data_IF_443033989171
#
_entry.id   IF_443033989171
#
_cell.length_a   1.000
_cell.length_b   1.000
_cell.length_c   1.000
_cell.angle_alpha   90.00
_cell.angle_beta   90.00
_cell.angle_gamma   90.00
#
_symmetry.space_group_name_H-M   'P 1'
#
loop_
_entity.id
_entity.type
_entity.pdbx_description
1 polymer ?
#
# COMPACT_ATOMS: atom_id res chain seq x y z
N UNK A 1 -1.39 79.54 5.62
CA UNK A 1 -2.00 78.59 5.20
C UNK A 1 -1.01 77.51 5.57
N UNK A 2 -1.59 76.77 6.54
CA UNK A 2 -0.35 75.57 6.74
C UNK A 2 -1.36 74.43 6.36
N UNK A 3 -0.98 73.29 6.05
CA UNK A 3 -1.49 71.91 4.91
C UNK A 3 -1.60 70.77 5.95
N UNK A 4 -1.90 70.13 6.64
CA UNK A 4 -1.41 69.31 7.64
C UNK A 4 -1.57 67.91 6.76
N UNK A 5 -0.47 67.54 6.90
CA UNK A 5 -0.24 65.83 6.49
C UNK A 5 -0.46 64.74 7.50
N UNK A 6 -1.48 64.04 6.96
CA UNK A 6 -1.88 63.37 7.76
C UNK A 6 -0.72 61.57 7.72
N UNK A 7 -0.53 60.69 8.72
CA UNK A 7 0.46 59.80 8.35
C UNK A 7 -0.30 58.75 9.01
N UNK A 8 -0.55 57.93 7.81
CA UNK A 8 -1.56 56.68 7.84
C UNK A 8 -0.45 55.33 8.31
N UNK A 9 -0.22 55.06 9.65
CA UNK A 9 0.69 54.07 9.52
C UNK A 9 -0.66 52.97 9.20
N UNK A 10 0.04 52.06 7.86
CA UNK A 10 -0.60 50.49 7.76
C UNK A 10 0.50 49.57 8.78
N UNK A 11 -0.65 49.48 9.46
CA UNK A 11 -0.49 48.02 10.95
C UNK A 11 -0.47 46.61 9.19
N UNK A 12 0.76 46.79 8.97
CA UNK A 12 0.91 45.11 8.35
C UNK A 12 1.03 44.29 9.99
N UNK A 13 -0.82 43.41 9.98
CA UNK A 13 -0.80 42.06 10.54
C UNK A 13 0.11 41.13 9.64
N UNK A 14 1.73 40.72 10.54
CA UNK A 14 2.00 39.35 10.26
C UNK A 14 0.93 37.67 10.77
N UNK A 15 0.16 37.94 9.98
CA UNK A 15 -0.55 36.58 10.21
C UNK A 15 0.85 35.45 10.45
N UNK A 16 1.15 35.11 11.00
CA UNK A 16 2.16 33.47 11.78
C UNK A 16 0.86 32.24 11.70
N UNK A 17 1.33 31.70 10.50
CA UNK A 17 0.73 30.55 10.05
C UNK A 17 1.37 30.11 10.38
N UNK A 18 0.92 29.46 11.61
CA UNK A 18 1.68 28.20 12.79
C UNK A 18 1.60 27.31 11.93
N UNK A 19 2.35 26.77 11.02
CA UNK A 19 2.68 25.33 10.15
C UNK A 19 2.81 24.13 11.93
N UNK A 20 1.55 24.10 12.46
CA UNK A 20 1.75 22.88 13.41
C UNK A 20 1.95 21.65 12.06
N UNK A 21 2.80 21.01 12.24
CA UNK A 21 3.16 19.23 12.05
C UNK A 21 2.17 18.29 12.22
N UNK A 22 1.40 18.20 11.06
CA UNK A 22 -0.07 17.92 11.75
C UNK A 22 0.00 15.87 11.62
N UNK A 23 0.10 15.20 12.52
CA UNK A 23 0.42 13.68 12.57
C UNK A 23 -0.94 13.21 13.06
N UNK A 24 -1.08 12.41 12.13
CA UNK A 24 -2.71 11.52 12.29
C UNK A 24 -2.15 10.27 12.53
N UNK A 25 -2.86 9.67 13.53
CA UNK A 25 -3.16 8.05 14.26
C UNK A 25 -3.92 7.38 13.23
N UNK A 26 -3.75 6.44 12.94
CA UNK A 26 -4.55 5.71 11.98
C UNK A 26 -4.76 3.99 12.57
N UNK A 27 -5.83 4.03 12.88
CA UNK A 27 -5.91 2.66 13.61
C UNK A 27 -6.93 1.82 12.69
N UNK A 28 -6.39 0.61 12.63
CA UNK A 28 -7.32 -0.40 11.91
C UNK A 28 -8.47 -1.72 12.66
N UNK A 29 -9.22 -1.92 11.86
CA UNK A 29 -10.52 -2.82 12.55
C UNK A 29 -10.85 -3.63 11.36
N UNK A 30 -11.53 -5.33 11.59
CA UNK A 30 -11.74 -6.36 10.48
C UNK A 30 -13.02 -6.25 10.59
N UNK A 31 -14.07 -6.28 9.68
CA UNK A 31 -15.32 -6.63 10.02
C UNK A 31 -15.78 -7.59 8.86
N UNK A 32 -16.71 -8.41 8.83
CA UNK A 32 -17.24 -9.57 7.49
C UNK A 32 -16.53 -10.84 7.55
N UNK A 33 -15.79 -11.38 7.37
CA UNK A 33 -15.42 -12.86 7.52
C UNK A 33 -14.56 -13.27 8.44
N UNK A 34 -13.75 -11.82 8.68
CA UNK A 34 -13.22 -11.97 9.67
C UNK A 34 -12.80 -10.51 10.95
N UNK A 35 -12.81 -10.88 11.91
CA UNK A 35 -13.06 -9.80 12.77
C UNK A 35 -11.64 -9.22 13.40
N UNK A 36 -10.82 -10.04 12.96
CA UNK A 36 -9.39 -10.00 14.01
C UNK A 36 -8.40 -9.34 12.50
N UNK A 37 -6.99 -8.64 12.47
CA UNK A 37 -6.36 -8.26 11.51
C UNK A 37 -4.79 -9.04 12.49
N UNK A 38 -4.60 -9.65 10.86
CA UNK A 38 -2.93 -10.22 11.29
C UNK A 38 -1.64 -9.34 10.83
N UNK A 39 -1.94 -8.54 10.02
CA UNK A 39 -1.30 -7.47 9.52
C UNK A 39 -1.54 -6.44 8.83
N UNK A 40 -1.44 -5.27 8.43
CA UNK A 40 -1.55 -4.54 7.28
C UNK A 40 -0.19 -3.76 6.57
N UNK A 41 -0.48 -4.13 5.33
CA UNK A 41 0.79 -3.26 4.48
C UNK A 41 0.50 -2.04 4.06
N UNK A 42 1.20 -0.99 4.21
CA UNK A 42 0.82 0.52 3.57
C UNK A 42 1.67 0.75 3.04
N UNK A 43 1.31 1.09 1.59
CA UNK A 43 2.15 1.52 0.01
C UNK A 43 1.91 3.04 0.31
N UNK A 44 2.66 3.99 0.76
CA UNK A 44 2.63 5.41 -0.11
C UNK A 44 3.07 5.15 -1.93
N UNK A 45 1.81 5.49 -2.40
CA UNK A 45 2.02 5.73 -3.87
C UNK A 45 2.21 6.63 -4.46
N UNK A 46 2.17 7.76 -3.57
CA UNK A 46 3.16 9.24 -3.99
C UNK A 46 4.57 9.52 -3.84
N UNK A 47 4.95 8.54 -2.45
CA UNK A 47 6.12 8.53 -2.45
C UNK A 47 7.03 7.72 -2.70
N UNK A 48 6.36 6.98 -3.16
CA UNK A 48 7.04 5.32 -3.64
C UNK A 48 7.72 4.52 -1.98
N UNK A 49 7.41 4.50 -0.65
CA UNK A 49 7.54 3.94 0.25
C UNK A 49 6.41 2.82 0.75
N UNK A 50 7.00 2.04 1.38
CA UNK A 50 5.99 1.03 1.94
C UNK A 50 6.51 0.36 3.51
N UNK A 51 5.23 -0.12 4.24
CA UNK A 51 5.27 -0.42 5.86
C UNK A 51 4.36 -1.20 5.82
N UNK A 52 5.05 -2.30 6.67
CA UNK A 52 3.98 -3.34 7.01
C UNK A 52 4.24 -3.20 8.58
N UNK A 53 3.09 -3.54 9.36
CA UNK A 53 2.78 -3.58 10.71
C UNK A 53 1.94 -4.63 11.17
N UNK A 54 1.97 -4.89 12.29
CA UNK A 54 0.86 -6.05 12.71
C UNK A 54 -0.49 -5.65 13.22
N UNK A 55 -1.15 -6.33 12.98
CA UNK A 55 -3.24 -5.89 12.66
C UNK A 55 -3.05 -4.77 14.22
N UNK A 56 -2.36 -5.04 15.54
CA UNK A 56 -2.74 -4.55 16.19
C UNK A 56 -2.06 -3.31 16.86
N UNK A 57 -1.73 -2.66 15.75
CA UNK A 57 -0.73 -1.53 15.82
C UNK A 57 -1.73 -0.43 15.55
N UNK A 58 -1.36 0.74 15.82
CA UNK A 58 -1.35 1.67 15.25
C UNK A 58 -0.20 2.47 14.06
N UNK A 59 -0.59 3.02 13.00
CA UNK A 59 -0.06 3.83 12.09
C UNK A 59 0.69 5.05 12.42
N UNK A 60 1.30 5.49 12.91
CA UNK A 60 1.41 7.20 13.12
C UNK A 60 2.02 8.08 11.72
N UNK A 61 0.96 8.29 10.79
CA UNK A 61 1.70 9.47 9.84
C UNK A 61 2.42 10.43 10.67
N UNK A 62 3.34 11.17 10.11
CA UNK A 62 4.39 12.43 10.22
C UNK A 62 4.61 12.97 9.46
N UNK A 63 4.39 14.40 9.18
CA UNK A 63 4.86 15.30 8.42
C UNK A 63 6.40 15.65 8.45
N UNK A 64 6.74 15.02 7.04
CA UNK A 64 8.29 16.26 6.93
C UNK A 64 8.44 17.47 6.96
N UNK A 65 9.28 17.78 8.36
CA UNK A 65 9.58 19.04 8.18
C UNK A 65 10.83 19.74 7.43
N UNK A 66 10.21 20.00 6.77
CA UNK A 66 11.39 20.52 5.41
C UNK A 66 12.53 21.22 5.53
N UNK A 67 13.46 21.12 6.75
CA UNK A 67 14.08 22.56 7.02
C UNK A 67 15.76 21.29 7.30
N UNK A 68 15.51 20.22 7.49
CA UNK A 68 16.36 19.46 7.19
C UNK A 68 17.09 17.75 6.32
N UNK A 69 18.48 18.79 5.65
CA UNK A 69 18.55 17.80 4.58
C UNK A 69 18.83 16.44 4.87
N UNK A 70 18.46 15.40 4.01
CA UNK A 70 18.19 14.17 4.17
C UNK A 70 19.74 13.79 5.29
N UNK A 71 19.62 12.78 6.12
CA UNK A 71 20.65 12.70 7.09
C UNK A 71 20.75 11.15 6.41
N UNK A 72 22.09 11.06 6.32
CA UNK A 72 22.48 9.32 5.71
C UNK A 72 21.42 8.12 5.98
N UNK A 73 20.44 7.58 5.87
CA UNK A 73 19.48 6.81 5.79
C UNK A 73 20.49 5.13 6.69
N UNK A 74 21.68 5.47 6.83
CA UNK A 74 22.12 4.34 7.86
C UNK A 74 21.48 4.40 9.72
N UNK A 75 20.47 2.88 9.56
CA UNK A 75 19.81 2.83 10.45
C UNK A 75 20.51 2.88 11.97
N UNK A 76 22.13 2.78 11.67
CA UNK A 76 22.66 2.89 13.05
C UNK A 76 23.59 4.04 13.50
N UNK A 77 22.20 5.59 12.65
CA UNK A 77 22.77 6.60 13.16
C UNK A 77 21.66 7.52 13.73
N UNK A 78 20.60 6.92 14.04
CA UNK A 78 19.53 7.59 14.39
C UNK A 78 18.94 7.24 15.86
N UNK A 79 18.51 8.31 16.76
CA UNK A 79 17.55 8.44 17.87
C UNK A 79 16.42 8.82 17.11
N UNK A 80 15.56 8.00 17.71
CA UNK A 80 14.16 8.16 17.72
C UNK A 80 13.81 8.39 18.80
N UNK A 81 13.41 9.65 19.64
CA UNK A 81 12.54 9.84 20.86
C UNK A 81 11.22 10.82 20.28
N UNK A 82 10.52 9.66 21.42
CA UNK A 82 8.86 10.38 20.91
C UNK A 82 8.13 10.04 22.39
N UNK A 83 7.22 10.66 22.65
CA UNK A 83 6.71 12.18 21.96
C UNK A 83 8.04 13.11 22.41
N UNK A 84 8.24 13.93 21.68
CA UNK A 84 8.78 14.81 22.05
C UNK A 84 8.65 16.15 21.03
N UNK A 85 8.05 17.46 21.74
CA UNK A 85 8.60 17.70 23.18
C UNK A 85 7.29 16.24 23.80
N UNK A 86 8.19 15.84 25.01
CA UNK A 86 7.51 15.45 26.29
C UNK A 86 6.70 15.75 27.12
N UNK A 87 6.05 15.32 27.56
CA UNK A 87 5.52 16.15 28.81
C UNK A 87 5.84 14.88 30.19
N UNK A 88 5.37 13.67 30.71
CA UNK A 88 5.95 13.16 31.40
C UNK A 88 7.22 11.99 31.07
N UNK A 89 6.87 11.09 30.28
CA UNK A 89 8.07 10.43 29.86
C UNK A 89 8.49 10.64 27.80
N UNK A 90 9.72 10.14 27.92
CA UNK A 90 9.74 9.96 26.19
C UNK A 90 10.29 8.20 25.69
N UNK A 91 10.49 7.73 25.30
CA UNK A 91 10.72 6.81 24.40
C UNK A 91 11.45 7.51 23.71
N UNK A 92 12.70 6.21 23.82
CA UNK A 92 14.16 6.86 23.07
C UNK A 92 14.71 5.52 22.27
N UNK A 93 14.79 5.27 20.82
CA UNK A 93 14.84 3.83 19.80
C UNK A 93 16.04 4.43 19.65
N UNK A 94 16.88 3.53 19.63
CA UNK A 94 18.15 3.38 18.32
C UNK A 94 18.45 2.06 18.29
N UNK A 95 19.53 1.87 17.30
CA UNK A 95 20.23 0.22 16.64
C UNK A 95 21.35 0.08 16.65
N UNK A 96 21.75 -1.04 17.50
CA UNK A 96 23.65 -1.36 17.69
C UNK A 96 24.00 -1.65 16.73
N UNK A 97 24.78 -1.64 16.05
CA UNK A 97 25.04 -1.85 14.68
C UNK A 97 26.10 -3.47 15.76
N UNK A 98 26.77 -3.63 16.82
CA UNK A 98 27.21 -4.22 17.00
C UNK A 98 27.23 -4.46 18.74
N UNK A 99 27.20 -5.65 19.51
CA UNK A 99 26.85 -6.32 20.82
C UNK A 99 28.42 -5.16 21.48
N UNK A 100 27.93 -4.81 22.60
CA UNK A 100 29.24 -4.14 23.81
C UNK A 100 28.71 -3.08 25.25
N UNK A 101 29.04 -2.93 25.23
CA UNK A 101 29.25 -1.91 26.82
C UNK A 101 28.72 -0.91 26.64
N UNK A 102 26.98 -0.28 26.62
CA UNK A 102 26.27 0.58 25.87
C UNK A 102 26.31 1.63 27.04
N UNK A 103 25.91 2.78 27.29
CA UNK A 103 25.85 4.12 27.64
C UNK A 103 25.00 4.82 27.44
N UNK A 104 23.58 5.38 28.05
CA UNK A 104 22.81 6.43 27.52
C UNK A 104 22.90 7.27 28.33
N UNK A 105 23.08 8.34 28.25
CA UNK A 105 23.18 9.33 29.15
C UNK A 105 22.43 10.63 28.59
N UNK A 106 21.89 11.40 30.00
CA UNK A 106 21.43 12.22 29.19
C UNK A 106 22.31 13.61 29.99
N UNK A 107 22.11 15.32 29.40
CA UNK A 107 22.70 16.01 29.65
C UNK A 107 21.98 17.47 29.50
N UNK A 108 22.10 18.51 30.63
CA UNK A 108 21.35 19.53 30.63
C UNK A 108 21.87 20.48 29.27
N UNK A 109 21.57 21.78 28.81
CA UNK A 109 21.99 22.55 28.05
C UNK A 109 23.45 22.79 28.63
N UNK A 110 23.76 22.76 29.40
CA UNK A 110 25.38 23.49 30.21
C UNK A 110 26.63 22.25 29.74
N UNK A 111 25.92 21.15 29.89
CA UNK A 111 26.61 19.84 29.05
C UNK A 111 26.32 18.70 31.00
N UNK A 112 25.80 19.15 32.00
CA UNK A 112 26.01 18.75 32.99
C UNK A 112 25.56 16.91 32.81
N UNK A 113 25.62 15.88 33.26
CA UNK A 113 25.00 14.96 32.90
C UNK A 113 23.94 14.58 34.17
N UNK A 114 22.68 14.61 33.83
CA UNK A 114 21.53 14.47 34.35
C UNK A 114 21.49 12.96 35.51
N UNK A 115 21.71 12.05 34.24
CA UNK A 115 22.08 10.59 34.44
C UNK A 115 22.32 9.86 33.20
N UNK A 116 23.07 8.45 33.90
CA UNK A 116 23.49 7.64 32.81
C UNK A 116 22.65 6.27 33.53
N UNK A 117 22.59 6.09 32.68
CA UNK A 117 22.19 3.95 32.15
C UNK A 117 23.79 3.32 31.49
N UNK A 118 24.26 1.88 31.88
CA UNK A 118 25.32 1.44 31.30
C UNK A 118 25.32 0.08 31.76
N UNK A 119 24.85 -0.51 30.50
CA UNK A 119 24.75 -1.99 30.79
C UNK A 119 25.27 -3.33 29.10
N UNK A 120 25.82 -4.42 29.04
CA UNK A 120 26.15 -5.10 28.15
C UNK A 120 25.23 -4.92 27.14
N UNK A 121 24.89 -4.25 25.82
CA UNK A 121 23.72 -4.75 25.42
C UNK A 121 23.80 -5.45 23.62
N UNK A 122 22.58 -5.98 23.37
CA UNK A 122 23.14 -6.94 21.99
C UNK A 122 23.17 -5.70 20.89
N UNK A 123 23.55 -7.26 19.93
CA UNK A 123 22.95 -6.11 18.54
C UNK A 123 21.64 -6.01 18.36
N UNK A 124 21.34 -4.68 17.46
CA UNK A 124 19.99 -4.65 17.20
C UNK A 124 19.24 -3.71 17.90
N UNK A 125 17.85 -3.38 17.40
CA UNK A 125 17.07 -2.50 18.11
C UNK A 125 16.86 -2.64 19.56
N UNK A 126 16.90 -1.22 20.60
CA UNK A 126 16.63 -1.43 21.91
C UNK A 126 15.82 0.23 22.48
N UNK A 127 14.87 -0.03 23.09
CA UNK A 127 13.64 0.62 23.67
C UNK A 127 14.17 0.97 25.00
N UNK A 128 14.32 2.80 25.02
CA UNK A 128 14.37 2.82 26.68
C UNK A 128 13.71 3.75 26.90
N UNK A 129 13.16 4.04 28.49
CA UNK A 129 11.36 5.36 28.72
C UNK A 129 12.91 5.69 29.67
N UNK A 130 12.53 7.31 29.17
CA UNK A 130 12.80 8.28 30.06
C UNK A 130 12.06 9.12 30.25
N UNK A 131 12.47 9.62 32.26
CA UNK A 131 11.03 10.25 32.33
C UNK A 131 12.04 10.81 33.60
N UNK A 132 11.34 11.91 34.26
CA UNK A 132 11.65 12.75 35.61
C UNK A 132 12.31 13.97 35.41
N UNK A 133 12.16 14.25 33.65
CA UNK A 133 12.67 15.59 33.25
C UNK A 133 12.24 16.76 33.16
N UNK A 134 12.48 18.15 34.10
CA UNK A 134 11.31 19.41 34.38
C UNK A 134 11.90 20.44 32.68
N UNK A 135 10.87 20.65 32.54
CA UNK A 135 10.40 21.67 31.24
C UNK A 135 11.72 22.32 30.99
N UNK A 136 12.36 21.85 29.70
CA UNK A 136 13.45 22.43 29.12
C UNK A 136 14.07 21.85 28.21
N UNK A 137 15.20 21.78 27.65
CA UNK A 137 16.00 21.29 26.30
C UNK A 137 17.18 20.41 27.01
N UNK A 138 17.50 19.35 26.73
CA UNK A 138 18.05 18.46 26.80
C UNK A 138 18.85 17.52 25.75
N UNK A 139 19.84 16.97 25.77
CA UNK A 139 20.54 16.18 24.59
C UNK A 139 20.55 14.61 25.37
N UNK A 140 20.09 13.81 24.61
CA UNK A 140 20.92 12.01 24.74
C UNK A 140 22.26 12.03 24.07
N UNK A 141 22.98 11.01 24.58
CA UNK A 141 23.44 10.72 23.97
C UNK A 141 23.98 9.12 24.29
N UNK A 142 24.34 7.97 23.21
CA UNK A 142 24.28 6.84 23.16
C UNK A 142 25.54 6.55 22.52
N UNK A 143 26.80 5.93 23.41
CA UNK A 143 27.77 5.38 23.43
C UNK A 143 27.74 3.88 23.42
N UNK A 144 28.61 3.01 22.87
CA UNK A 144 28.63 1.47 22.51
C UNK A 144 30.31 1.51 21.99
N UNK A 145 31.07 1.40 22.28
CA UNK A 145 32.61 1.37 21.87
C UNK A 145 32.98 2.39 20.95
N UNK A 146 33.22 1.83 19.88
CA UNK A 146 33.54 3.25 18.87
C UNK A 146 32.20 3.90 17.98
N UNK A 147 30.80 2.99 18.24
CA UNK A 147 29.89 4.05 18.30
C UNK A 147 29.04 5.07 19.04
N UNK A 148 28.90 6.15 18.33
CA UNK A 148 28.22 7.34 19.46
C UNK A 148 27.19 8.09 18.43
N UNK A 149 26.00 8.14 19.09
CA UNK A 149 25.12 8.87 18.42
C UNK A 149 24.67 10.08 19.43
N UNK A 150 23.77 11.11 19.32
CA UNK A 150 23.20 11.97 19.90
C UNK A 150 21.87 12.34 19.60
N UNK A 151 21.01 12.91 20.42
CA UNK A 151 19.60 13.87 19.63
C UNK A 151 19.30 14.48 21.10
N UNK A 152 18.47 15.60 20.41
CA UNK A 152 17.58 16.63 21.45
C UNK A 152 16.42 16.01 21.62
N UNK A 153 16.22 16.16 23.21
CA UNK A 153 15.03 15.77 23.84
C UNK A 153 14.49 17.37 24.32
N UNK A 154 13.33 17.41 23.84
CA UNK A 154 12.40 18.68 24.64
C UNK A 154 11.52 17.82 25.86
N UNK A 155 11.33 18.67 26.89
CA UNK A 155 10.11 18.77 28.00
C UNK A 155 9.40 19.77 28.44
N UNK A 156 8.42 19.45 28.01
CA UNK A 156 7.37 21.01 27.86
C UNK A 156 6.11 20.72 29.21
N UNK A 157 6.39 19.57 30.07
CA UNK A 157 5.02 19.66 31.22
C UNK A 157 5.95 19.12 32.26
N UNK A 158 6.96 18.50 32.85
CA UNK A 158 7.02 17.83 34.45
C UNK A 158 7.80 19.03 35.44
N UNK A 159 7.07 19.13 36.32
CA UNK A 159 7.89 19.52 37.41
C UNK A 159 9.07 18.66 38.04
N UNK A 160 8.90 17.20 38.45
CA UNK A 160 9.60 16.41 38.63
C UNK A 160 11.65 16.85 38.19
N UNK A 161 12.66 16.56 38.79
CA UNK A 161 13.78 16.29 39.03
C UNK A 161 14.98 15.30 39.37
N UNK A 162 14.13 14.38 39.29
CA UNK A 162 14.53 12.99 39.10
C UNK A 162 14.69 12.40 37.82
N UNK A 163 15.66 12.28 37.08
CA UNK A 163 15.58 11.54 35.88
C UNK A 163 16.00 10.07 35.60
N UNK A 164 15.06 9.65 35.51
CA UNK A 164 15.11 8.20 35.26
C UNK A 164 15.51 7.73 33.98
N UNK A 165 16.20 6.47 33.58
CA UNK A 165 16.68 6.29 32.44
C UNK A 165 16.11 4.29 32.63
N UNK A 166 15.08 4.03 31.75
CA UNK A 166 14.85 2.59 32.07
C UNK A 166 15.35 1.91 30.87
N UNK A 167 15.52 0.31 30.61
CA UNK A 167 15.68 -0.54 29.36
C UNK A 167 14.53 -1.23 29.42
N UNK A 168 13.58 -0.83 28.33
CA UNK A 168 11.98 -1.71 28.46
C UNK A 168 12.61 -3.22 27.36
N UNK A 169 13.42 -2.82 26.09
CA UNK A 169 13.72 -3.93 25.62
C UNK A 169 14.44 -4.17 24.75
N UNK A 170 14.92 -5.30 24.47
CA UNK A 170 16.25 -5.45 23.58
C UNK A 170 15.65 -6.81 22.04
N UNK A 171 15.37 -5.93 21.07
CA UNK A 171 15.54 -7.11 19.77
C UNK A 171 16.49 -7.42 18.62
N UNK A 172 16.55 -8.75 18.48
CA UNK A 172 17.77 -9.04 17.94
C UNK A 172 17.11 -9.20 16.61
N UNK A 173 17.78 -8.50 15.32
CA UNK A 173 17.52 -8.35 14.18
C UNK A 173 17.56 -9.58 13.27
N UNK A 174 16.35 -10.93 13.48
CA UNK A 174 15.88 -11.59 12.87
C UNK A 174 15.12 -12.83 13.57
N UNK A 175 14.64 -12.19 14.74
CA UNK A 175 13.31 -13.48 15.43
C UNK A 175 12.12 -12.06 15.33
N UNK A 176 11.06 -13.06 14.98
CA UNK A 176 10.06 -12.78 14.72
C UNK A 176 9.32 -13.23 15.89
N UNK A 177 9.12 -12.88 16.97
CA UNK A 177 8.20 -12.98 18.55
C UNK A 177 7.15 -13.56 18.35
N UNK A 178 7.12 -14.78 19.08
CA UNK A 178 5.57 -14.74 19.64
C UNK A 178 4.41 -13.98 20.68
N UNK A 179 3.60 -13.69 20.12
CA UNK A 179 2.58 -13.05 20.81
C UNK A 179 2.73 -12.23 22.44
N UNK A 180 2.80 -11.18 22.35
CA UNK A 180 2.33 -10.30 23.46
C UNK A 180 1.02 -9.39 23.37
N UNK A 181 -0.21 -10.41 24.09
CA UNK A 181 -1.27 -9.51 23.87
C UNK A 181 -0.98 -8.03 25.26
N UNK A 182 -1.27 -6.99 24.55
CA UNK A 182 -1.63 -5.64 24.81
C UNK A 182 -0.53 -4.68 25.12
N UNK A 183 -0.28 -4.47 24.26
CA UNK A 183 -0.01 -2.59 24.07
C UNK A 183 0.57 -2.69 22.75
N UNK A 184 -0.07 -2.06 22.09
CA UNK A 184 -0.19 -1.06 21.10
C UNK A 184 1.46 -0.29 20.52
N UNK A 185 2.10 -0.61 19.43
CA UNK A 185 3.08 -0.65 18.99
C UNK A 185 2.71 1.17 18.28
N UNK A 186 3.37 1.70 18.07
CA UNK A 186 2.88 3.50 17.17
C UNK A 186 4.20 2.63 16.22
N UNK A 187 3.80 2.44 14.82
CA UNK A 187 4.93 2.44 13.60
C UNK A 187 4.83 4.43 12.72
N UNK A 188 5.61 4.48 12.47
CA UNK A 188 5.64 5.75 11.88
C UNK A 188 6.37 5.24 10.75
N UNK A 189 5.37 6.04 9.63
CA UNK A 189 5.49 6.90 8.01
C UNK A 189 5.44 8.15 7.64
N UNK A 190 6.47 8.33 6.99
CA UNK A 190 6.33 9.86 6.76
C UNK A 190 5.35 10.09 5.04
N UNK A 191 4.48 10.94 5.99
CA UNK A 191 3.67 11.82 5.02
C UNK A 191 3.16 12.99 5.21
N UNK A 192 2.95 13.74 3.82
CA UNK A 192 2.79 14.64 3.25
C UNK A 192 1.10 14.53 3.07
N UNK A 193 0.58 15.95 3.53
CA UNK A 193 -0.68 16.20 3.42
C UNK A 193 -1.06 16.41 1.63
N UNK A 194 -2.04 15.11 1.31
CA UNK A 194 -2.03 14.73 -0.01
C UNK A 194 -1.57 13.54 -0.50
N UNK A 195 -0.97 13.11 0.43
CA UNK A 195 -0.29 11.64 -0.38
C UNK A 195 -1.38 10.84 0.02
N UNK A 196 -0.96 9.59 -1.58
CA UNK A 196 -2.29 8.32 -1.28
C UNK A 196 -1.72 7.32 -0.53
N UNK A 197 -2.44 6.60 0.10
CA UNK A 197 -1.94 5.40 0.89
C UNK A 197 -2.64 4.05 0.04
N UNK A 198 -2.35 3.16 -0.45
CA UNK A 198 -2.97 1.94 -0.33
C UNK A 198 -2.47 1.20 0.91
N UNK A 199 -3.53 1.13 1.43
CA UNK A 199 -3.63 0.09 2.62
C UNK A 199 -4.46 -1.35 2.28
N UNK A 200 -3.57 -2.39 2.67
CA UNK A 200 -3.87 -3.46 2.78
C UNK A 200 -4.03 -4.62 4.16
N UNK A 201 -5.32 -4.80 4.39
CA UNK A 201 -5.08 -5.34 5.57
C UNK A 201 -5.57 -7.04 5.28
N UNK A 202 -4.92 -7.82 6.16
CA UNK A 202 -4.44 -9.12 5.82
C UNK A 202 -5.41 -10.21 7.32
N UNK A 203 -6.01 -10.89 6.71
CA UNK A 203 -6.28 -11.60 8.45
C UNK A 203 -6.81 -13.51 7.70
N UNK A 204 -5.84 -14.31 8.40
CA UNK A 204 -5.86 -15.53 7.69
C UNK A 204 -5.47 -15.47 6.08
N UNK A 205 -7.03 -15.97 5.47
CA UNK A 205 -6.64 -16.30 3.88
C UNK A 205 -7.53 -14.92 3.05
N UNK A 206 -7.97 -13.80 3.91
CA UNK A 206 -8.51 -13.03 3.77
C UNK A 206 -7.73 -11.67 3.39
N UNK A 207 -8.25 -10.79 2.48
CA UNK A 207 -7.14 -9.51 2.28
C UNK A 207 -8.20 -8.58 1.63
N UNK A 208 -7.99 -7.03 1.74
CA UNK A 208 -9.07 -6.34 1.39
C UNK A 208 -7.30 -4.92 1.48
N UNK A 209 -8.06 -4.21 -0.12
CA UNK A 209 -7.36 -3.49 -0.44
C UNK A 209 -8.29 -1.95 -0.09
N UNK A 210 -7.70 -0.87 0.63
CA UNK A 210 -8.60 0.31 0.48
C UNK A 210 -7.01 1.28 0.12
N UNK A 211 -7.56 2.36 -0.86
CA UNK A 211 -7.35 3.63 -1.14
C UNK A 211 -7.94 4.81 0.10
N UNK A 212 -6.91 5.72 0.65
CA UNK A 212 -7.05 6.62 1.59
C UNK A 212 -6.08 7.79 1.14
N UNK A 213 -6.40 9.06 1.41
CA UNK A 213 -5.86 10.19 1.36
C UNK A 213 -6.13 10.53 3.20
N UNK A 214 -5.18 10.31 3.98
CA UNK A 214 -5.99 10.60 5.18
C UNK A 214 -5.46 12.25 5.55
N UNK A 215 -6.64 12.97 6.16
CA UNK A 215 -6.86 14.12 6.35
C UNK A 215 -6.84 14.39 7.77
N UNK A 216 -7.08 13.52 8.27
CA UNK A 216 -7.18 13.29 10.12
C UNK A 216 -7.22 12.31 10.20
N UNK A 217 -6.70 11.74 12.32
CA UNK A 217 -6.62 10.59 13.03
C UNK A 217 -7.97 10.29 12.68
N UNK A 218 -7.73 8.50 12.45
CA UNK A 218 -9.36 7.83 12.21
C UNK A 218 -8.76 6.52 12.21
N UNK A 219 -9.79 5.35 12.38
CA UNK A 219 -10.05 4.07 12.08
C UNK A 219 -9.87 3.51 10.57
N UNK A 220 -9.52 2.72 9.91
CA UNK A 220 -9.52 1.87 8.58
C UNK A 220 -10.39 0.18 8.95
N UNK A 221 -11.50 0.59 8.60
CA UNK A 221 -12.21 -1.05 8.85
C UNK A 221 -11.96 -1.31 7.34
N UNK A 222 -11.72 -3.00 7.84
CA UNK A 222 -11.50 -3.60 6.74
C UNK A 222 -12.27 -4.20 6.77
N UNK A 223 -13.56 -4.32 5.06
CA UNK A 223 -15.02 -5.76 5.34
C UNK A 223 -14.00 -7.03 4.42
N UNK A 224 -13.91 -7.82 5.25
CA UNK A 224 -13.16 -8.92 5.11
C UNK A 224 -13.83 -10.02 3.63
N UNK A 225 -13.38 -10.31 2.41
CA UNK A 225 -14.86 -10.88 2.06
C UNK A 225 -13.79 -12.02 1.44
N UNK A 226 -14.87 -13.27 1.15
CA UNK A 226 -14.22 -14.57 0.83
C UNK A 226 -13.96 -14.51 -0.65
N UNK A 227 -13.02 -14.53 -1.17
CA UNK A 227 -12.57 -14.65 -2.41
C UNK A 227 -11.44 -15.76 -2.90
N UNK A 228 -11.95 -16.71 -3.03
CA UNK A 228 -11.45 -18.24 -3.29
C UNK A 228 -11.80 -19.20 -4.22
N UNK A 229 -10.76 -19.35 -4.99
CA UNK A 229 -11.06 -20.22 -6.42
C UNK A 229 -11.28 -21.24 -5.76
N UNK A 230 -11.55 -22.41 -7.70
CA UNK A 230 -11.73 -23.78 -7.17
C UNK A 230 -9.95 -24.35 -6.89
N UNK A 231 -9.29 -23.92 -6.99
CA UNK A 231 -7.80 -24.01 -6.38
C UNK A 231 -7.21 -23.94 -5.30
N UNK A 232 -8.08 -23.46 -4.68
CA UNK A 232 -7.58 -22.41 -3.32
C UNK A 232 -7.05 -21.42 -3.33
N UNK A 233 -7.10 -20.55 -4.30
CA UNK A 233 -5.60 -19.24 -4.22
C UNK A 233 -6.89 -18.18 -3.76
N UNK A 234 -6.34 -17.58 -2.86
CA UNK A 234 -7.36 -16.54 -2.35
C UNK A 234 -6.49 -14.88 -3.06
N UNK A 235 -7.65 -14.28 -3.00
CA UNK A 235 -7.22 -12.72 -3.85
C UNK A 235 -7.77 -11.42 -3.06
N UNK A 236 -7.13 -10.57 -2.95
CA UNK A 236 -7.36 -9.41 -2.51
C UNK A 236 -8.39 -8.50 -3.41
N UNK A 237 -9.55 -8.28 -2.31
CA UNK A 237 -10.50 -7.40 -2.59
C UNK A 237 -10.10 -5.41 -2.64
N UNK A 238 -10.89 -5.52 -3.75
CA UNK A 238 -10.99 -3.40 -3.77
C UNK A 238 -12.41 -3.03 -3.34
N UNK A 239 -13.37 -2.27 -3.09
CA UNK A 239 -13.73 -1.26 -3.46
C UNK A 239 -13.95 -0.63 -4.47
N UNK A 240 -14.92 0.04 -5.85
CA UNK A 240 -14.35 0.74 -6.75
C UNK A 240 -15.77 0.97 -7.01
N UNK A 241 -16.06 2.55 -6.64
CA UNK A 241 -17.43 2.75 -6.44
C UNK A 241 -18.31 2.06 -6.28
N UNK A 242 -19.46 1.59 -6.33
CA UNK A 242 -20.11 0.65 -5.52
C UNK A 242 -20.64 -1.05 -5.73
N UNK A 243 -19.26 -1.24 -6.67
CA UNK A 243 -18.31 -2.33 -7.04
C UNK A 243 -17.50 -2.97 -5.89
N UNK A 244 -17.06 -4.72 -6.21
CA UNK A 244 -16.31 -4.99 -5.00
C UNK A 244 -15.69 -5.92 -6.40
N UNK A 245 -14.33 -5.72 -6.49
CA UNK A 245 -13.61 -6.69 -7.30
C UNK A 245 -12.05 -7.18 -7.09
N UNK A 246 -11.94 -8.30 -7.88
CA UNK A 246 -10.58 -8.51 -7.19
C UNK A 246 -9.29 -7.52 -7.37
N UNK A 247 -8.61 -6.92 -6.43
CA UNK A 247 -7.23 -6.68 -6.91
C UNK A 247 -5.90 -7.07 -8.07
N UNK A 248 -6.31 -8.41 -8.10
CA UNK A 248 -5.44 -9.52 -8.39
C UNK A 248 -6.22 -10.23 -9.91
N UNK A 249 -5.47 -11.14 -10.88
CA UNK A 249 -5.76 -11.09 -12.00
C UNK A 249 -6.51 -12.79 -11.76
N UNK A 250 -7.34 -13.52 -11.95
CA UNK A 250 -7.63 -14.76 -11.82
C UNK A 250 -6.37 -15.75 -12.14
N UNK A 251 -5.81 -16.67 -11.36
CA UNK A 251 -4.64 -18.24 -11.60
C UNK A 251 -5.43 -19.43 -11.62
N UNK A 252 -7.08 -19.43 -11.59
CA UNK A 252 -7.31 -20.96 -11.48
C UNK A 252 -7.08 -21.73 -12.52
N UNK A 253 -7.32 -23.14 -12.36
CA UNK A 253 -7.15 -24.40 -13.08
C UNK A 253 -8.39 -24.94 -13.28
N UNK A 254 -9.23 -24.86 -11.70
CA UNK A 254 -10.28 -25.50 -11.87
C UNK A 254 -11.22 -24.58 -12.16
N UNK A 255 -12.59 -25.01 -12.20
CA UNK A 255 -13.52 -24.27 -11.65
C UNK A 255 -14.46 -24.58 -10.29
N UNK A 256 -15.04 -23.55 -10.04
CA UNK A 256 -15.88 -23.22 -8.64
C UNK A 256 -16.31 -24.82 -8.38
N UNK A 257 -16.84 -25.60 -9.42
CA UNK A 257 -17.11 -27.11 -8.89
C UNK A 257 -16.07 -27.66 -9.05
N UNK A 258 -15.07 -27.18 -9.08
CA UNK A 258 -13.49 -28.36 -9.33
C UNK A 258 -13.21 -29.27 -10.36
N UNK A 259 -13.99 -28.98 -11.38
CA UNK A 259 -13.47 -29.87 -12.61
C UNK A 259 -12.61 -28.67 -12.80
N UNK A 260 -11.78 -29.78 -13.59
CA UNK A 260 -10.63 -29.04 -14.35
C UNK A 260 -10.41 -28.47 -15.32
N UNK A 261 -10.20 -27.27 -15.32
CA UNK A 261 -10.16 -26.78 -17.27
C UNK A 261 -9.05 -26.72 -17.78
N UNK A 262 -9.32 -27.47 -19.22
CA UNK A 262 -7.91 -27.58 -20.01
C UNK A 262 -6.74 -26.59 -20.56
N UNK A 263 -5.77 -26.83 -20.05
CA UNK A 263 -4.18 -26.23 -20.19
C UNK A 263 -3.63 -26.86 -21.79
N UNK A 264 -4.28 -25.64 -22.52
CA UNK A 264 -3.95 -25.79 -24.28
C UNK A 264 -2.80 -24.98 -24.90
N UNK A 265 -1.55 -25.58 -24.68
CA UNK A 265 -0.36 -25.29 -25.20
C UNK A 265 0.37 -24.89 -26.63
N UNK A 266 -0.72 -25.74 -27.35
CA UNK A 266 -0.08 -26.07 -28.49
C UNK A 266 -0.94 -24.94 -29.36
N UNK A 267 -0.69 -24.15 -30.12
CA UNK A 267 -0.94 -22.71 -30.70
C UNK A 267 -1.75 -23.03 -31.54
N UNK A 268 -1.59 -24.29 -32.61
CA UNK A 268 -2.67 -25.03 -33.14
C UNK A 268 -4.13 -25.49 -32.89
N UNK A 269 -3.35 -26.32 -31.63
CA UNK A 269 -5.07 -26.44 -31.02
C UNK A 269 -5.69 -25.60 -30.69
N UNK A 270 -4.98 -24.19 -29.73
CA UNK A 270 -5.62 -23.31 -29.21
C UNK A 270 -6.30 -22.24 -30.09
N UNK A 271 -5.82 -22.30 -31.74
CA UNK A 271 -6.61 -21.83 -32.59
C UNK A 271 -7.88 -22.82 -33.40
N UNK A 272 -7.71 -23.71 -33.23
CA UNK A 272 -9.44 -24.80 -33.48
C UNK A 272 -10.21 -24.77 -32.00
N UNK A 273 -10.33 -24.07 -30.71
CA UNK A 273 -10.68 -24.07 -29.81
C UNK A 273 -11.65 -23.70 -29.99
N UNK A 274 -13.09 -24.34 -29.69
CA UNK A 274 -14.45 -24.54 -29.50
C UNK A 274 -15.32 -24.31 -28.28
N UNK A 275 -14.09 -24.70 -27.28
CA UNK A 275 -14.25 -25.39 -26.05
C UNK A 275 -13.40 -24.66 -25.19
N UNK A 276 -13.69 -24.51 -23.76
CA UNK A 276 -12.67 -24.08 -22.52
C UNK A 276 -11.41 -24.17 -22.56
N UNK A 277 -11.05 -23.30 -22.20
CA UNK A 277 -9.32 -23.44 -22.48
C UNK A 277 -8.75 -22.03 -21.66
N UNK A 278 -7.12 -22.70 -21.12
CA UNK A 278 -6.35 -21.77 -20.29
C UNK A 278 -5.14 -21.82 -20.73
N UNK A 279 -4.00 -20.67 -20.17
CA UNK A 279 -2.36 -20.58 -20.46
C UNK A 279 -2.12 -20.21 -19.58
N UNK A 280 -0.98 -20.19 -19.09
CA UNK A 280 -0.02 -19.01 -18.78
C UNK A 280 0.56 -18.48 -20.53
N UNK A 281 0.84 -16.60 -19.98
CA UNK A 281 1.81 -15.98 -20.78
C UNK A 281 2.94 -17.01 -21.12
N UNK A 282 3.57 -17.14 -22.69
CA UNK A 282 4.03 -17.73 -23.22
C UNK A 282 4.68 -19.33 -22.73
N UNK A 283 3.31 -20.05 -22.64
CA UNK A 283 3.21 -21.34 -21.71
C UNK A 283 4.40 -21.29 -20.41
N UNK A 284 4.68 -20.15 -19.88
CA UNK A 284 5.26 -20.11 -18.49
C UNK A 284 4.95 -19.80 -17.38
N UNK A 285 5.01 -21.70 -16.61
CA UNK A 285 4.25 -21.07 -15.05
C UNK A 285 5.09 -20.04 -14.59
N UNK A 286 5.96 -19.60 -14.28
CA UNK A 286 6.41 -18.26 -13.49
C UNK A 286 5.79 -17.24 -13.68
N UNK A 287 4.64 -17.00 -15.07
CA UNK A 287 3.88 -15.91 -15.12
C UNK A 287 2.24 -16.37 -14.00
N UNK A 288 2.07 -17.65 -13.88
CA UNK A 288 1.05 -17.80 -12.92
C UNK A 288 0.67 -16.81 -11.70
N UNK A 289 2.01 -16.66 -11.17
CA UNK A 289 1.14 -15.27 -9.94
C UNK A 289 1.54 -13.93 -10.15
N UNK A 290 2.01 -13.78 -11.15
CA UNK A 290 2.75 -12.06 -11.60
C UNK A 290 1.60 -12.02 -12.20
N UNK A 291 1.26 -12.26 -13.27
CA UNK A 291 -0.24 -11.59 -14.56
C UNK A 291 -1.35 -12.83 -14.56
N UNK A 292 -1.48 -14.07 -14.03
CA UNK A 292 -2.62 -14.67 -13.83
C UNK A 292 -2.78 -15.58 -14.96
N UNK A 293 -3.90 -16.27 -15.02
CA UNK A 293 -3.90 -17.49 -16.37
C UNK A 293 -4.70 -15.88 -17.51
N UNK A 294 -4.65 -16.63 -18.99
CA UNK A 294 -5.23 -16.11 -19.82
C UNK A 294 -5.79 -17.06 -20.63
N UNK A 295 -7.55 -16.58 -20.43
CA UNK A 295 -8.55 -17.51 -20.43
C UNK A 295 -9.51 -17.00 -21.81
N UNK A 296 -9.78 -18.37 -22.43
CA UNK A 296 -10.43 -18.34 -23.72
C UNK A 296 -12.11 -17.39 -23.08
N UNK A 297 -12.98 -17.45 -24.11
CA UNK A 297 -14.61 -17.02 -24.13
C UNK A 297 -15.17 -18.32 -23.49
N UNK A 298 -14.57 -18.94 -24.16
CA UNK A 298 -15.24 -20.58 -23.59
C UNK A 298 -15.28 -21.20 -22.51
N UNK A 299 -14.14 -20.49 -21.85
CA UNK A 299 -14.14 -21.06 -20.38
C UNK A 299 -15.13 -19.70 -19.28
N UNK A 300 -15.16 -18.37 -19.75
CA UNK A 300 -15.65 -17.80 -19.30
C UNK A 300 -17.52 -17.88 -19.15
N UNK A 301 -17.85 -18.58 -20.35
CA UNK A 301 -19.14 -18.28 -20.95
C UNK A 301 -19.82 -19.60 -20.21
N UNK A 302 -18.76 -20.90 -19.53
CA UNK A 302 -19.40 -21.53 -18.30
C UNK A 302 -20.64 -21.04 -17.34
N UNK A 303 -19.93 -19.84 -16.94
CA UNK A 303 -20.50 -19.06 -15.71
C UNK A 303 -19.94 -19.55 -14.20
N UNK A 304 -18.82 -20.65 -14.73
CA UNK A 304 -18.32 -21.51 -12.84
C UNK A 304 -16.93 -20.91 -13.18
N UNK A 305 -16.44 -19.82 -13.73
CA UNK A 305 -14.33 -19.98 -14.20
C UNK A 305 -14.48 -19.16 -12.29
N UNK A 306 -15.40 -17.66 -11.97
CA UNK A 306 -14.90 -17.52 -11.02
C UNK A 306 -15.56 -17.58 -9.52
N UNK A 307 -14.68 -17.38 -8.32
CA UNK A 307 -14.91 -17.83 -7.31
C UNK A 307 -16.43 -18.34 -6.91
N UNK A 308 -17.23 -18.66 -5.71
CA UNK A 308 -18.36 -18.72 -5.50
C UNK A 308 -19.10 -17.57 -4.92
N UNK A 309 -19.74 -16.69 -5.44
CA UNK A 309 -20.36 -15.73 -5.34
C UNK A 309 -19.63 -14.58 -5.79
N UNK A 310 -19.10 -14.90 -7.14
CA UNK A 310 -18.19 -13.89 -8.27
C UNK A 310 -18.74 -14.01 -9.49
N UNK A 311 -18.72 -13.39 -9.90
CA UNK A 311 -18.74 -13.83 -11.26
C UNK A 311 -17.68 -13.01 -12.49
N UNK A 312 -17.34 -13.46 -13.37
CA UNK A 312 -16.75 -12.46 -14.89
C UNK A 312 -17.59 -11.02 -15.20
N UNK A 313 -17.24 -10.35 -15.32
CA UNK A 313 -17.75 -8.57 -14.73
C UNK A 313 -18.03 -8.68 -16.55
N UNK A 314 -19.70 -8.29 -16.61
CA UNK A 314 -20.10 -8.12 -18.12
C UNK A 314 -19.97 -6.92 -18.33
N UNK A 315 -20.27 -6.26 -20.01
CA UNK A 315 -19.14 -5.07 -20.85
C UNK A 315 -19.86 -3.82 -19.56
N UNK A 316 -21.04 -3.71 -19.26
CA UNK A 316 -22.13 -3.05 -18.23
C UNK A 316 -21.65 -2.33 -17.43
N UNK A 317 -21.02 -3.84 -16.13
CA UNK A 317 -20.35 -3.22 -14.96
C UNK A 317 -19.04 -3.06 -14.99
N UNK A 318 -18.08 -3.47 -15.93
CA UNK A 318 -16.51 -2.76 -16.67
C UNK A 318 -16.66 -1.10 -16.73
N UNK A 319 -18.26 -0.62 -17.76
CA UNK A 319 -18.49 0.90 -17.64
C UNK A 319 -18.55 1.55 -16.85
N UNK A 320 -19.61 0.81 -15.75
CA UNK A 320 -20.13 1.40 -14.86
C UNK A 320 -18.78 1.65 -14.07
N UNK A 321 -17.77 0.52 -13.61
CA UNK A 321 -16.38 1.37 -13.25
C UNK A 321 -15.63 2.41 -13.60
N UNK A 322 -15.09 1.99 -14.95
CA UNK A 322 -14.76 3.14 -15.90
C UNK A 322 -15.55 4.59 -15.60
N UNK A 323 -16.73 4.43 -15.88
CA UNK A 323 -17.61 6.07 -15.67
C UNK A 323 -17.73 6.66 -14.41
N UNK A 324 -17.64 5.80 -12.93
CA UNK A 324 -16.87 5.85 -11.99
C UNK A 324 -15.89 6.88 -11.64
N UNK A 325 -14.78 6.11 -12.49
CA UNK A 325 -13.09 6.58 -12.46
C UNK A 325 -13.47 7.92 -13.40
N UNK A 326 -13.92 7.78 -14.33
CA UNK A 326 -13.76 9.07 -15.72
C UNK A 326 -15.30 9.74 -15.87
N UNK A 327 -16.16 10.23 -15.16
CA UNK A 327 -17.33 10.21 -15.38
C UNK A 327 -17.87 10.93 -17.12
N UNK A 328 -16.92 10.98 -17.77
CA UNK A 328 -16.70 11.43 -19.26
C UNK A 328 -16.62 9.77 -19.79
N UNK A 329 -16.56 8.99 -19.74
CA UNK A 329 -16.56 7.89 -20.36
C UNK A 329 -17.67 7.51 -21.13
N UNK A 330 -17.65 6.71 -22.24
CA UNK A 330 -18.56 6.85 -23.21
C UNK A 330 -18.39 5.38 -24.08
N UNK A 331 -19.55 4.70 -24.06
CA UNK A 331 -19.59 3.56 -24.96
C UNK A 331 -19.80 3.76 -26.48
N UNK A 332 -19.77 5.28 -26.85
CA UNK A 332 -20.30 5.58 -28.57
C UNK A 332 -18.80 5.59 -28.94
N UNK A 333 -17.31 5.13 -28.66
CA UNK A 333 -15.87 5.34 -29.25
C UNK A 333 -15.44 4.39 -28.48
N UNK A 334 -14.96 3.43 -29.63
CA UNK A 334 -13.60 2.27 -29.20
C UNK A 334 -13.17 2.98 -28.06
N UNK A 335 -12.30 3.81 -27.76
CA UNK A 335 -11.90 4.26 -26.29
C UNK A 335 -12.85 5.41 -25.86
N UNK A 336 -12.95 4.30 -24.51
CA UNK A 336 -14.22 4.34 -23.74
C UNK A 336 -14.01 5.49 -22.08
N UNK A 337 -12.46 5.08 -22.27
CA UNK A 337 -12.06 6.65 -21.08
C UNK A 337 -10.52 7.16 -21.50
N UNK A 338 -10.14 8.54 -21.65
CA UNK A 338 -9.13 9.30 -21.60
C UNK A 338 -8.00 9.28 -20.02
N UNK A 339 -8.77 8.46 -18.91
CA UNK A 339 -7.60 8.79 -17.89
C UNK A 339 -7.93 7.59 -16.99
N UNK A 340 -9.23 6.66 -16.83
CA UNK A 340 -9.26 5.36 -16.45
C UNK A 340 -8.67 4.68 -16.24
N UNK A 341 -7.21 4.59 -17.22
CA UNK A 341 -6.52 3.38 -17.21
C UNK A 341 -5.59 3.78 -15.78
N UNK A 342 -5.28 5.33 -16.22
CA UNK A 342 -3.78 6.06 -14.94
C UNK A 342 -4.23 5.55 -14.05
N UNK A 343 -5.82 5.47 -13.24
CA UNK A 343 -6.23 5.29 -11.94
C UNK A 343 -6.38 3.57 -11.78
N UNK A 344 -6.19 2.89 -12.49
CA UNK A 344 -6.34 1.23 -12.85
C UNK A 344 -4.72 0.84 -12.75
N UNK A 345 -4.11 0.96 -13.41
CA UNK A 345 -2.46 0.67 -14.02
C UNK A 345 -1.71 0.54 -12.59
N UNK A 346 -0.97 -0.70 -12.47
CA UNK A 346 0.06 -0.25 -11.44
C UNK A 346 1.18 0.89 -11.27
N UNK A 347 1.38 1.23 -10.20
CA UNK A 347 2.48 2.65 -10.12
C UNK A 347 3.96 2.45 -11.00
N UNK A 348 4.57 2.95 -11.18
CA UNK A 348 6.11 2.63 -11.71
C UNK A 348 6.29 1.90 -12.95
N UNK A 349 7.42 1.13 -13.36
CA UNK A 349 8.14 0.17 -14.40
C UNK A 349 8.14 -0.97 -13.97
N UNK A 350 8.14 -1.51 -12.62
CA UNK A 350 8.12 -2.99 -12.47
C UNK A 350 8.05 -4.22 -13.32
N UNK A 351 6.53 -3.74 -13.74
CA UNK A 351 6.11 -4.73 -15.13
C UNK A 351 5.47 -4.04 -16.52
N UNK A 352 4.66 -2.47 -16.28
CA UNK A 352 4.89 -1.81 -17.34
C UNK A 352 6.31 -1.46 -18.09
N UNK A 353 6.30 -1.27 -19.01
CA UNK A 353 7.65 -0.51 -19.93
C UNK A 353 6.79 0.76 -19.58
N UNK A 354 8.38 1.34 -19.90
CA UNK A 354 8.73 3.37 -19.88
C UNK A 354 7.41 3.72 -21.26
N UNK A 355 6.85 3.86 -21.37
CA UNK A 355 6.60 5.51 -19.81
C UNK A 355 5.40 4.91 -19.68
N UNK A 356 5.11 4.86 -17.97
CA UNK A 356 4.02 4.42 -17.20
C UNK A 356 3.40 5.31 -16.30
N UNK A 357 1.94 5.91 -16.50
CA UNK A 357 1.53 6.86 -15.84
C UNK A 357 0.90 6.35 -15.01
N UNK A 358 0.59 5.15 -14.50
CA UNK A 358 -0.33 4.23 -14.01
C UNK A 358 0.12 5.27 -12.45
N UNK A 359 -1.43 4.91 -11.65
CA UNK A 359 -1.32 5.55 -10.23
C UNK A 359 -1.92 4.57 -9.16
N UNK A 360 -2.60 3.79 -9.51
CA UNK A 360 -2.99 2.77 -9.17
C UNK A 360 -3.81 3.25 -7.96
N UNK A 361 -4.72 4.49 -8.29
CA UNK A 361 -5.69 5.27 -7.49
C UNK A 361 -6.87 4.67 -6.84
N UNK A 362 -7.21 3.79 -7.52
CA UNK A 362 -8.59 2.76 -7.60
C UNK A 362 -7.95 1.45 -7.24
N UNK A 363 -6.93 1.15 -6.58
CA UNK A 363 -6.14 -0.41 -5.93
C UNK A 363 -6.39 -1.57 -6.47
N UNK A 364 -6.23 -0.97 -7.86
CA UNK A 364 -7.16 -2.30 -8.59
C UNK A 364 -5.78 -3.46 -9.03
N UNK A 365 -4.85 -2.51 -9.48
CA UNK A 365 -3.48 -2.76 -9.55
C UNK A 365 -3.34 -3.74 -11.16
N UNK A 366 -3.68 -2.70 -12.01
CA UNK A 366 -4.31 -3.18 -13.78
C UNK A 366 -2.78 -3.88 -13.88
N UNK A 367 -2.11 -5.09 -13.88
CA UNK A 367 -0.61 -5.48 -14.76
C UNK A 367 -0.85 -6.20 -16.44
N UNK A 368 0.27 -5.79 -17.23
CA UNK A 368 0.54 -6.08 -18.39
C UNK A 368 0.60 -7.36 -18.71
N UNK A 369 -0.17 -8.13 -18.34
CA UNK A 369 0.03 -9.79 -18.90
C UNK A 369 -0.11 -10.18 -20.05
N UNK A 370 -0.30 -8.99 -21.29
CA UNK A 370 -0.35 -9.72 -22.36
C UNK A 370 -1.63 -10.14 -22.70
N UNK A 371 -1.36 -11.34 -24.12
CA UNK A 371 -2.69 -11.76 -24.44
C UNK A 371 -2.07 -13.07 -25.30
N UNK A 372 -3.00 -14.02 -25.31
CA UNK A 372 -2.98 -14.98 -26.59
C UNK A 372 -3.75 -14.71 -27.83
N UNK A 373 -3.68 -14.71 -28.85
CA UNK A 373 -4.45 -13.97 -30.09
C UNK A 373 -4.94 -15.30 -30.38
N UNK A 374 -6.18 -14.87 -31.19
CA UNK A 374 -7.15 -16.69 -32.00
C UNK A 374 -6.50 -17.59 -32.68
N UNK A 375 -5.41 -17.29 -32.86
CA UNK A 375 -4.30 -18.15 -33.58
C UNK A 375 -3.24 -18.53 -33.09
N UNK A 376 -3.22 -18.50 -31.79
CA UNK A 376 -2.49 -19.11 -30.63
C UNK A 376 -1.17 -18.50 -30.66
N UNK A 377 -0.78 -17.25 -30.98
CA UNK A 377 0.46 -16.65 -30.58
C UNK A 377 0.51 -15.57 -29.62
N UNK A 378 1.56 -15.31 -28.62
CA UNK A 378 1.40 -14.53 -27.98
C UNK A 378 1.56 -13.25 -28.09
N UNK A 379 1.56 -12.39 -27.15
CA UNK A 379 1.86 -10.84 -27.70
C UNK A 379 1.34 -9.52 -26.57
N UNK A 380 2.35 -8.34 -26.36
CA UNK A 380 1.89 -7.64 -25.79
C UNK A 380 2.18 -7.32 -24.59
N UNK A 381 3.20 -8.52 -23.83
CA UNK A 381 3.62 -8.21 -22.36
C UNK A 381 4.29 -7.17 -22.10
N UNK A 382 4.32 -6.42 -21.28
CA UNK A 382 4.86 -5.34 -20.46
C UNK A 382 4.22 -4.33 -20.65
N UNK A 383 3.46 -4.35 -22.10
CA UNK A 383 2.89 -3.10 -22.97
C UNK A 383 1.62 -2.95 -22.85
N UNK A 384 1.04 -4.69 -22.87
CA UNK A 384 -0.40 -4.19 -23.01
C UNK A 384 -0.88 -5.03 -21.40
N UNK A 385 -1.96 -4.55 -20.70
CA UNK A 385 -3.14 -5.02 -19.96
C UNK A 385 -3.96 -5.78 -20.43
N UNK A 386 -4.95 -6.77 -20.75
CA UNK A 386 -6.14 -6.93 -21.50
C UNK A 386 -7.07 -8.18 -20.44
N UNK A 387 -8.44 -7.74 -20.50
CA UNK A 387 -9.01 -8.06 -19.57
C UNK A 387 -10.63 -8.60 -20.45
N UNK A 388 -10.71 -10.11 -20.46
CA UNK A 388 -12.24 -10.63 -20.69
C UNK A 388 -13.15 -9.66 -20.12
N UNK A 389 -14.35 -9.69 -20.87
CA UNK A 389 -16.27 -9.56 -20.32
C UNK A 389 -16.66 -10.70 -20.53
N UNK A 390 -18.25 -11.05 -19.90
CA UNK A 390 -18.70 -11.94 -19.91
C UNK A 390 -19.50 -11.78 -21.24
N UNK A 391 -19.52 -10.67 -21.44
CA UNK A 391 -20.69 -10.30 -22.74
C UNK A 391 -20.32 -10.44 -24.09
N UNK A 392 -21.32 -11.65 -24.56
CA UNK A 392 -21.28 -11.57 -26.15
C UNK A 392 -21.48 -10.44 -27.07
N UNK A 393 -21.10 -10.28 -27.93
CA UNK A 393 -20.91 -9.07 -28.81
C UNK A 393 -22.22 -9.69 -30.24
N UNK A 394 -21.59 -10.75 -30.78
CA UNK A 394 -22.00 -11.58 -31.82
C UNK A 394 -22.24 -12.85 -31.83
N UNK A 395 -22.21 -13.82 -32.78
CA UNK A 395 -22.03 -15.16 -32.94
C UNK A 395 -20.06 -15.26 -32.53
N UNK A 396 -19.36 -14.62 -33.20
CA UNK A 396 -18.06 -14.98 -33.34
C UNK A 396 -17.11 -13.99 -32.39
N UNK A 397 -17.80 -12.77 -31.95
CA UNK A 397 -17.22 -11.88 -31.47
C UNK A 397 -17.49 -11.60 -29.69
N UNK A 398 -16.73 -11.33 -28.77
CA UNK A 398 -16.74 -10.44 -27.30
C UNK A 398 -16.06 -9.15 -26.74
N UNK A 399 -16.79 -9.25 -26.17
CA UNK A 399 -16.18 -7.60 -25.70
C UNK A 399 -14.74 -7.92 -24.66
N UNK A 400 -13.87 -6.94 -24.50
CA UNK A 400 -13.04 -7.03 -23.59
C UNK A 400 -12.38 -5.18 -23.60
N UNK A 401 -11.82 -5.12 -22.80
CA UNK A 401 -10.99 -3.84 -22.43
C UNK A 401 -9.69 -4.11 -22.48
N UNK A 402 -8.88 -3.35 -23.01
CA UNK A 402 -7.52 -3.00 -23.41
C UNK A 402 -6.75 -1.56 -22.48
N UNK A 403 -5.58 -1.57 -21.69
CA UNK A 403 -4.95 -0.49 -21.69
C UNK A 403 -3.42 -0.70 -22.15
N UNK A 404 -3.45 0.70 -22.10
CA UNK A 404 -0.92 0.51 -22.80
C UNK A 404 -0.61 1.30 -21.79
N UNK A 405 0.46 1.29 -21.95
CA UNK A 405 1.70 1.39 -21.00
C UNK A 405 1.75 2.77 -21.39
N UNK A 406 1.84 3.44 -22.58
CA UNK A 406 2.12 4.39 -22.74
C UNK A 406 0.75 5.80 -22.74
N UNK A 407 -0.60 5.38 -22.21
CA UNK A 407 -1.85 6.04 -22.27
C UNK A 407 -2.62 5.80 -20.99
N UNK A 408 -3.16 7.11 -21.10
CA UNK A 408 -4.22 7.21 -19.92
C UNK A 408 -5.60 6.14 -20.57
N UNK A 409 -5.54 6.02 -21.98
CA UNK A 409 -6.73 5.40 -21.84
C UNK A 409 -7.28 3.95 -21.87
N UNK A 410 -8.69 3.69 -21.79
CA UNK A 410 -9.12 2.55 -21.68
C UNK A 410 -9.81 2.33 -22.49
N UNK A 411 -9.64 1.28 -23.37
CA UNK A 411 -10.47 0.77 -24.76
C UNK A 411 -11.35 -0.54 -24.84
N UNK A 412 -12.50 0.37 -25.41
CA UNK A 412 -13.26 -0.99 -25.54
C UNK A 412 -13.58 -1.84 -26.84
N UNK A 413 -13.12 -3.06 -26.76
CA UNK A 413 -13.09 -3.73 -28.42
C UNK A 413 -13.41 -4.97 -28.68
N UNK A 414 -13.66 -5.47 -29.32
CA UNK A 414 -14.36 -7.18 -30.03
C UNK A 414 -13.12 -7.83 -30.47
N UNK A 415 -13.25 -9.18 -29.76
CA UNK A 415 -12.30 -10.35 -29.95
C UNK A 415 -12.87 -11.53 -30.34
N UNK A 416 -12.22 -12.72 -30.89
CA UNK A 416 -12.60 -13.84 -31.38
C UNK A 416 -12.80 -14.61 -29.84
N UNK A 417 -13.64 -15.36 -29.51
CA UNK A 417 -13.94 -16.19 -28.82
C UNK A 417 -12.40 -17.27 -28.24
N UNK A 418 -11.76 -17.26 -29.13
CA UNK A 418 -10.40 -18.59 -28.70
C UNK A 418 -9.77 -17.51 -28.31
N UNK A 419 -9.43 -16.11 -28.89
CA UNK A 419 -8.34 -15.12 -27.54
C UNK A 419 -8.44 -15.28 -26.70
N UNK A 420 -6.97 -15.21 -25.70
CA UNK A 420 -6.82 -15.92 -24.57
C UNK A 420 -6.40 -14.49 -23.60
N UNK A 421 -7.14 -13.80 -22.91
CA UNK A 421 -7.00 -12.88 -21.80
C UNK A 421 -7.06 -13.10 -20.34
N UNK A 422 -6.81 -11.97 -19.40
CA UNK A 422 -6.60 -11.79 -18.04
C UNK A 422 -8.62 -12.11 -18.13
N UNK A 423 -8.41 -12.44 -16.75
CA UNK A 423 -9.75 -12.14 -16.19
C UNK A 423 -9.26 -11.45 -14.54
N UNK A 424 -10.34 -10.58 -14.27
CA UNK A 424 -10.76 -10.08 -12.73
C UNK A 424 -12.70 -10.24 -12.78
N UNK A 425 -12.50 -11.10 -12.01
CA UNK A 425 -14.20 -11.81 -11.02
C UNK A 425 -14.60 -10.21 -10.05
N UNK A 426 -16.09 -9.87 -10.26
CA UNK A 426 -17.08 -9.02 -9.39
C UNK A 426 -17.65 -9.91 -8.49
N UNK A 427 -17.91 -9.37 -7.26
CA UNK A 427 -19.00 -9.94 -6.66
C UNK A 427 -19.77 -9.20 -7.26
N UNK A 428 -20.93 -10.58 -6.69
CA UNK A 428 -22.57 -10.85 -6.87
C UNK A 428 -23.14 -9.64 -6.13
#
# INVERSE_FOLDING_TARGET
MMSKFSLIQAFLVLSSLILNAQDYLIGFKGTGAAATIDSVKIENLTQATDLTISGGNVLHLVNKITDIEPVDQDPYKQILIYPNPMTDYARVEFTLPEAGMTSVMIYDYSGRTLNRYREYLSKGLHTFTVSGIKEGIYFIRIISGKYSIGSRLVCSGSNENNVIITHENSYQAGELLPGVKGTHAELFMQYNEGDRLKITGYSEIYSTVIIDVPTQSKDITFNFIKCTDGDGNNYPVVKIGDQIWMAENLKTTSYKNLTSIPNVMNSIDWANLTTPGYCWYDNDISNKNIYGGLYNWYAVNTGDLCPTGWHVPSDDEWHQMILYLDGSATLLEERESRIAADNLKETGITHWNYPNAGTDDAGFKALPGGYRRYTGEFGGTTDNGNWRTSTQYDATGVWYRYMFTDSGDVYRKITNMQAGYSVRCIKD
#
